data_IF_850306416391
#
_entry.id   IF_850306416391
#
_cell.length_a   1.000
_cell.length_b   1.000
_cell.length_c   1.000
_cell.angle_alpha   90.00
_cell.angle_beta   90.00
_cell.angle_gamma   90.00
#
_symmetry.space_group_name_H-M   'P 1'
#
loop_
_entity.id
_entity.type
_entity.pdbx_description
1 polymer ?
#
# COMPACT_ATOMS: atom_id res chain seq x y z
N UNK A 1 0.81 49.65 -7.00
CA UNK A 1 2.05 49.43 -5.79
C UNK A 1 1.30 48.04 -5.38
N UNK A 2 2.25 47.19 -5.15
CA UNK A 2 2.25 45.68 -4.43
C UNK A 2 1.85 45.97 -3.09
N UNK A 3 1.44 44.60 -2.75
CA UNK A 3 1.64 43.04 -2.24
C UNK A 3 1.00 42.26 -1.84
N UNK A 4 0.29 41.24 -2.08
CA UNK A 4 0.88 39.82 -1.57
C UNK A 4 0.62 39.71 -0.87
N UNK A 5 -0.32 38.39 -0.25
CA UNK A 5 0.01 37.31 0.30
C UNK A 5 -0.92 36.00 0.14
N UNK A 6 -0.56 35.47 -0.52
CA UNK A 6 -1.52 33.62 -0.78
C UNK A 6 -0.71 32.77 0.37
N UNK A 7 -1.26 32.09 0.59
CA UNK A 7 -1.17 30.62 1.58
C UNK A 7 -1.43 29.64 1.25
N UNK A 8 -0.85 28.62 0.44
CA UNK A 8 -1.27 27.52 -0.61
C UNK A 8 -1.13 26.55 0.22
N UNK A 9 -2.48 25.81 -0.23
CA UNK A 9 -2.46 24.46 1.17
C UNK A 9 -2.86 23.17 0.18
N UNK A 10 -1.84 22.53 -0.29
CA UNK A 10 -1.56 21.47 -1.02
C UNK A 10 -2.47 20.67 -0.70
N UNK A 11 -2.87 19.57 -1.79
CA UNK A 11 -3.99 18.40 -1.76
C UNK A 11 -3.48 17.27 -1.50
N UNK A 12 -3.91 17.02 -0.21
CA UNK A 12 -3.30 15.83 0.39
C UNK A 12 -4.40 15.51 1.53
N UNK A 13 -5.89 15.60 1.85
CA UNK A 13 -6.67 14.89 2.90
C UNK A 13 -7.66 14.36 2.27
N UNK A 14 -7.71 13.28 2.17
CA UNK A 14 -9.36 12.92 2.03
C UNK A 14 -9.14 11.05 1.61
N UNK A 15 -9.18 10.01 2.42
CA UNK A 15 -9.53 8.64 2.01
C UNK A 15 -10.51 8.33 3.19
N UNK A 16 -11.98 8.47 3.24
CA UNK A 16 -12.64 7.19 3.56
C UNK A 16 -12.39 6.26 2.69
N UNK A 17 -13.20 5.22 4.33
CA UNK A 17 -12.51 3.67 3.71
C UNK A 17 -14.56 3.03 3.80
N UNK A 18 -14.96 1.94 2.96
CA UNK A 18 -16.35 2.46 2.72
C UNK A 18 -16.34 1.23 3.88
N UNK A 19 -17.83 0.51 4.38
CA UNK A 19 -17.61 -0.40 4.74
C UNK A 19 -18.16 -1.19 4.63
N UNK A 20 -18.07 -2.52 4.15
CA UNK A 20 -18.76 -3.96 3.89
C UNK A 20 -19.36 -4.67 5.28
N UNK A 21 -20.82 -5.14 5.34
CA UNK A 21 -21.31 -5.87 6.09
C UNK A 21 -21.06 -7.44 4.88
N UNK A 22 -20.11 -8.66 5.60
CA UNK A 22 -20.95 -9.52 5.83
C UNK A 22 -20.61 -10.34 6.63
N UNK A 23 -21.85 -11.22 7.62
CA UNK A 23 -21.76 -12.41 8.46
C UNK A 23 -21.24 -13.74 8.14
N UNK A 24 -20.08 -14.08 9.34
CA UNK A 24 -19.94 -15.36 8.89
C UNK A 24 -19.42 -15.73 10.34
N UNK A 25 -19.98 -16.86 11.17
CA UNK A 25 -19.93 -17.23 12.12
C UNK A 25 -18.23 -17.65 12.33
N UNK A 26 -18.27 -17.60 14.07
CA UNK A 26 -16.85 -18.28 14.78
C UNK A 26 -15.71 -18.13 14.82
N UNK A 27 -14.81 -17.26 14.43
CA UNK A 27 -13.56 -16.65 14.94
C UNK A 27 -13.69 -15.54 16.00
N UNK A 28 -12.60 -15.63 16.94
CA UNK A 28 -12.70 -14.86 18.13
C UNK A 28 -12.72 -13.47 18.25
N UNK A 29 -14.07 -13.16 18.68
CA UNK A 29 -14.76 -12.17 19.11
C UNK A 29 -14.33 -10.75 18.98
N UNK A 30 -14.40 -9.64 17.84
CA UNK A 30 -14.04 -8.80 18.07
C UNK A 30 -14.38 -7.95 19.50
N UNK A 31 -13.61 -7.33 20.11
CA UNK A 31 -14.16 -6.95 21.28
C UNK A 31 -15.01 -5.80 20.48
N UNK A 32 -16.09 -5.34 20.98
CA UNK A 32 -17.33 -4.37 20.69
C UNK A 32 -16.69 -2.71 21.16
N UNK A 33 -17.11 -1.93 20.28
CA UNK A 33 -16.75 -0.31 20.77
C UNK A 33 -16.26 -0.15 22.31
N UNK A 34 -15.36 -0.33 22.86
CA UNK A 34 -15.09 1.08 23.87
C UNK A 34 -15.09 2.42 23.21
N UNK A 35 -16.03 2.96 23.27
CA UNK A 35 -15.71 4.47 22.99
C UNK A 35 -14.50 5.37 23.93
N UNK A 36 -13.18 5.36 23.62
CA UNK A 36 -12.36 6.12 23.68
C UNK A 36 -13.05 7.43 23.25
N UNK A 37 -13.61 8.16 24.41
CA UNK A 37 -14.43 9.61 23.59
C UNK A 37 -12.61 10.62 23.37
N UNK A 38 -13.15 10.81 22.04
CA UNK A 38 -12.22 11.98 21.34
C UNK A 38 -11.66 12.97 22.05
N UNK A 39 -12.62 13.36 22.54
CA UNK A 39 -12.50 14.44 23.36
C UNK A 39 -11.59 15.07 24.37
N UNK A 40 -10.59 14.18 24.97
CA UNK A 40 -9.54 14.60 25.70
C UNK A 40 -8.37 14.48 25.34
N UNK A 41 -7.74 14.05 23.69
CA UNK A 41 -6.10 13.73 23.72
C UNK A 41 -5.71 15.38 23.13
N UNK A 42 -4.29 15.34 23.64
CA UNK A 42 -3.59 16.70 23.41
C UNK A 42 -3.33 16.87 22.06
N UNK A 43 -3.25 17.70 21.83
CA UNK A 43 -2.89 18.05 20.76
C UNK A 43 -1.81 17.46 20.17
N UNK A 44 -0.48 16.95 20.34
CA UNK A 44 0.68 16.42 20.09
C UNK A 44 0.11 15.00 20.10
N UNK A 45 -1.06 14.36 19.71
CA UNK A 45 -1.56 12.46 19.84
C UNK A 45 -1.60 12.64 18.43
N UNK A 46 -2.25 13.65 17.39
CA UNK A 46 -1.60 13.13 16.21
C UNK A 46 -0.23 13.20 15.23
N UNK A 47 0.78 13.69 16.15
CA UNK A 47 1.96 13.73 15.92
C UNK A 47 2.96 12.33 16.32
N UNK A 48 2.24 11.82 17.30
CA UNK A 48 2.83 10.90 17.99
C UNK A 48 2.26 9.59 17.37
N UNK A 49 1.16 9.49 16.91
CA UNK A 49 0.43 8.57 16.62
C UNK A 49 -0.28 9.05 15.29
N UNK A 50 0.38 9.57 13.56
CA UNK A 50 -0.62 9.67 12.93
C UNK A 50 -1.65 8.87 12.18
N UNK A 51 -1.07 7.58 11.69
CA UNK A 51 -2.21 6.52 12.11
C UNK A 51 -3.46 6.18 12.87
N UNK A 52 -3.80 6.79 13.87
CA UNK A 52 -4.55 7.05 15.17
C UNK A 52 -3.85 5.52 16.02
N UNK A 53 -4.89 5.08 17.42
CA UNK A 53 -4.66 4.00 17.83
C UNK A 53 -6.33 3.48 17.92
N UNK A 54 -6.57 3.49 17.05
CA UNK A 54 -8.08 3.28 17.27
C UNK A 54 -8.31 1.15 17.53
N UNK A 55 -9.29 1.17 18.87
CA UNK A 55 -9.31 0.21 19.48
C UNK A 55 -7.62 -0.10 20.24
N UNK A 56 -7.52 0.99 20.77
CA UNK A 56 -6.53 0.16 21.97
C UNK A 56 -6.88 0.46 23.39
N UNK A 57 -6.60 -0.10 24.24
CA UNK A 57 -6.41 -0.10 25.27
C UNK A 57 -5.88 0.95 26.24
N UNK A 58 -5.67 1.94 25.99
CA UNK A 58 -4.44 2.54 26.32
C UNK A 58 -4.57 2.85 28.06
N UNK A 59 -3.05 2.72 28.49
CA UNK A 59 -3.01 3.27 29.95
C UNK A 59 -3.09 4.77 30.32
N UNK A 60 -4.13 5.12 31.03
CA UNK A 60 -4.19 6.38 31.00
C UNK A 60 -2.93 7.60 31.37
N UNK A 61 -2.52 8.73 30.60
CA UNK A 61 -1.96 9.45 31.35
C UNK A 61 -1.99 10.41 32.06
N UNK A 62 -1.13 11.17 32.00
CA UNK A 62 -1.41 12.35 33.12
C UNK A 62 -1.95 13.43 32.33
N UNK A 63 -2.99 14.63 32.98
CA UNK A 63 -3.58 15.26 31.87
C UNK A 63 -2.72 16.03 31.28
N UNK A 64 -2.96 16.16 29.87
CA UNK A 64 -2.15 16.91 28.91
C UNK A 64 -0.74 15.97 28.35
N UNK A 65 -0.92 15.14 29.18
CA UNK A 65 0.32 14.25 28.16
C UNK A 65 0.11 12.98 27.38
N UNK A 66 0.55 12.89 26.36
CA UNK A 66 0.06 11.88 25.29
C UNK A 66 0.48 10.66 26.11
N UNK A 67 -0.74 9.40 25.76
CA UNK A 67 -1.07 8.20 26.23
C UNK A 67 0.11 7.52 25.51
N UNK A 68 1.19 6.95 26.34
CA UNK A 68 2.73 6.00 25.38
C UNK A 68 2.76 4.59 26.11
N UNK A 69 1.22 4.09 26.69
CA UNK A 69 1.48 2.81 26.79
C UNK A 69 -0.59 1.99 26.86
N UNK A 70 -0.12 0.88 26.70
CA UNK A 70 -1.85 0.20 26.06
C UNK A 70 -1.29 -1.42 27.16
N UNK A 71 -2.87 -1.38 27.40
CA UNK A 71 -2.99 -2.85 28.30
C UNK A 71 -3.08 -4.30 26.95
N UNK A 72 -2.39 -5.15 26.93
CA UNK A 72 -2.72 -5.93 26.33
C UNK A 72 -3.47 -7.38 26.73
N UNK A 73 -4.74 -7.39 26.94
CA UNK A 73 -5.33 -8.35 27.15
C UNK A 73 -6.40 -9.07 26.66
N UNK A 74 -6.20 -9.50 25.31
CA UNK A 74 -7.07 -10.27 24.53
C UNK A 74 -6.60 -11.17 23.41
N UNK A 75 -5.15 -11.71 24.16
CA UNK A 75 -4.72 -12.61 23.19
C UNK A 75 -4.47 -13.92 24.86
N UNK A 76 -4.86 -15.18 24.45
CA UNK A 76 -4.80 -16.21 25.17
C UNK A 76 -3.24 -16.66 25.38
N UNK A 77 -2.65 -17.58 26.08
CA UNK A 77 -1.50 -17.84 26.83
C UNK A 77 -0.78 -18.68 25.41
N UNK A 78 -1.89 -19.27 25.11
CA UNK A 78 -1.34 -20.21 23.99
C UNK A 78 -1.03 -19.57 22.79
N UNK A 79 -1.05 -18.31 22.39
CA UNK A 79 -0.69 -17.63 21.27
C UNK A 79 0.78 -17.70 21.73
N UNK A 80 1.31 -17.52 22.93
CA UNK A 80 2.49 -17.20 22.71
C UNK A 80 3.25 -18.82 22.18
N UNK A 81 3.04 -19.69 22.47
CA UNK A 81 3.43 -20.71 22.33
C UNK A 81 3.67 -21.97 21.41
N UNK A 82 3.37 -21.04 20.21
CA UNK A 82 2.91 -21.83 18.86
C UNK A 82 4.55 -22.69 18.44
N UNK A 83 4.82 -23.52 17.68
CA UNK A 83 6.07 -24.30 17.56
C UNK A 83 6.64 -24.02 16.12
N UNK A 84 5.69 -24.24 15.31
CA UNK A 84 5.48 -24.40 13.75
C UNK A 84 5.16 -22.78 13.16
N UNK A 85 5.84 -21.75 12.77
CA UNK A 85 5.90 -20.67 12.52
C UNK A 85 6.91 -20.35 11.87
N UNK A 86 6.99 -19.35 11.09
CA UNK A 86 7.71 -18.61 9.73
C UNK A 86 9.21 -17.53 10.35
N UNK A 87 8.39 -16.78 10.84
CA UNK A 87 8.95 -16.04 11.67
C UNK A 87 10.51 -15.38 10.83
N UNK A 88 9.72 -15.12 9.88
CA UNK A 88 11.09 -14.31 8.87
C UNK A 88 11.75 -13.70 8.98
N UNK A 89 11.36 -12.25 9.98
CA UNK A 89 12.20 -10.97 10.56
C UNK A 89 13.21 -11.63 11.93
N UNK A 90 12.32 -12.82 12.81
CA UNK A 90 13.01 -12.67 13.58
C UNK A 90 14.10 -13.88 13.49
N UNK A 91 13.56 -14.70 12.81
CA UNK A 91 14.76 -16.01 12.37
C UNK A 91 15.95 -15.41 11.35
N UNK A 92 16.12 -14.20 10.66
CA UNK A 92 16.75 -14.06 9.46
C UNK A 92 16.61 -15.22 8.22
N UNK A 93 15.01 -15.18 8.25
CA UNK A 93 14.50 -16.26 7.00
C UNK A 93 15.13 -17.58 7.46
N UNK A 94 14.67 -18.34 8.24
CA UNK A 94 14.95 -19.38 9.07
C UNK A 94 16.43 -19.60 9.09
N UNK A 95 17.63 -18.29 9.24
CA UNK A 95 19.10 -19.05 9.40
C UNK A 95 19.27 -18.39 11.38
N UNK A 96 18.16 -18.69 12.04
CA UNK A 96 18.08 -18.43 13.41
C UNK A 96 17.18 -19.20 13.85
N UNK A 97 17.41 -19.96 14.53
CA UNK A 97 15.99 -20.88 15.56
C UNK A 97 15.26 -19.85 16.15
N UNK A 98 13.99 -20.49 15.88
CA UNK A 98 12.76 -19.06 16.78
C UNK A 98 13.41 -19.34 18.17
N UNK A 99 13.20 -18.55 18.93
CA UNK A 99 13.13 -18.50 20.30
C UNK A 99 11.73 -18.61 21.35
N UNK A 100 12.07 -19.64 21.95
CA UNK A 100 10.53 -19.84 22.74
C UNK A 100 10.60 -18.95 24.07
N UNK A 101 9.34 -19.36 24.74
CA UNK A 101 8.86 -18.57 25.74
C UNK A 101 8.48 -19.74 27.08
N UNK A 102 9.16 -19.20 27.97
CA UNK A 102 9.03 -20.12 29.16
C UNK A 102 7.63 -19.90 29.88
N UNK A 103 6.62 -20.57 29.49
CA UNK A 103 5.06 -20.41 29.55
C UNK A 103 4.83 -19.99 31.54
N UNK A 104 5.76 -20.43 32.30
CA UNK A 104 5.51 -20.22 33.74
C UNK A 104 6.07 -18.19 33.84
N UNK A 105 5.83 -17.53 32.78
CA UNK A 105 6.41 -16.10 33.03
C UNK A 105 5.56 -15.55 31.91
N UNK A 106 4.81 -16.01 31.49
CA UNK A 106 3.09 -15.50 30.19
C UNK A 106 2.46 -14.48 31.09
N UNK A 107 2.08 -13.42 31.04
CA UNK A 107 0.98 -13.02 31.65
C UNK A 107 -0.11 -12.68 30.40
N UNK A 108 -1.51 -13.02 30.56
CA UNK A 108 -2.33 -12.76 29.88
C UNK A 108 -2.79 -11.49 29.83
N UNK A 109 -2.38 -10.78 31.00
CA UNK A 109 -2.56 -9.06 31.01
C UNK A 109 -1.29 -8.71 31.01
N UNK A 110 -0.99 -7.95 30.22
CA UNK A 110 0.34 -6.69 30.43
C UNK A 110 0.15 -5.34 30.12
N UNK A 111 0.89 -4.69 30.71
CA UNK A 111 0.89 -3.19 29.74
C UNK A 111 2.28 -2.83 29.05
N UNK A 112 2.61 -2.43 28.10
CA UNK A 112 3.04 -2.41 26.86
C UNK A 112 3.69 -1.00 26.48
N UNK A 113 4.98 -0.58 26.55
CA UNK A 113 5.01 0.57 25.58
C UNK A 113 4.24 0.72 24.51
N UNK A 114 3.74 1.83 24.03
CA UNK A 114 3.15 1.90 22.46
C UNK A 114 4.52 2.73 21.81
N UNK A 115 5.00 1.79 20.38
CA UNK A 115 5.81 2.47 19.72
C UNK A 115 4.94 4.07 18.72
N UNK A 116 5.48 4.98 19.28
CA UNK A 116 5.50 6.46 18.58
C UNK A 116 5.85 5.99 17.07
N UNK A 117 5.20 7.38 16.40
CA UNK A 117 5.28 6.99 14.83
C UNK A 117 7.51 6.96 14.41
N UNK A 118 8.43 8.12 14.97
CA UNK A 118 9.43 7.76 14.98
C UNK A 118 9.91 6.07 15.27
N UNK A 119 9.37 5.62 16.64
CA UNK A 119 10.23 4.23 16.27
C UNK A 119 9.58 3.18 15.81
N UNK A 120 8.28 3.96 15.78
CA UNK A 120 7.93 2.71 14.19
C UNK A 120 8.52 2.86 12.75
N UNK A 121 8.97 4.09 13.00
CA UNK A 121 9.81 4.11 10.98
C UNK A 121 11.05 3.58 11.10
N UNK A 122 11.92 3.62 12.73
CA UNK A 122 12.70 3.70 12.30
C UNK A 122 12.87 1.83 12.84
N UNK A 123 11.92 0.98 12.99
CA UNK A 123 12.30 -0.33 13.09
C UNK A 123 12.00 -0.93 11.88
N UNK A 124 10.77 -0.04 10.79
CA UNK A 124 10.43 -0.42 9.63
C UNK A 124 11.92 -0.20 8.91
N UNK A 125 12.26 0.77 9.13
CA UNK A 125 14.10 0.81 8.14
C UNK A 125 15.16 0.11 8.60
N UNK A 126 15.14 -0.90 9.92
CA UNK A 126 15.90 -1.73 10.61
C UNK A 126 15.47 -2.75 9.98
N UNK A 127 14.14 -3.44 9.81
CA UNK A 127 13.91 -4.38 8.67
C UNK A 127 14.01 -4.44 7.59
N UNK A 128 14.07 -3.24 6.65
CA UNK A 128 14.10 -2.51 5.12
C UNK A 128 15.87 -3.25 5.20
N UNK A 129 16.73 -2.51 5.77
CA UNK A 129 18.24 -2.91 5.72
C UNK A 129 18.77 -4.36 5.59
N UNK A 130 17.75 -5.12 6.65
CA UNK A 130 17.79 -6.25 6.75
C UNK A 130 17.12 -7.19 6.50
N UNK A 131 16.11 -7.49 5.87
CA UNK A 131 15.16 -8.33 4.72
C UNK A 131 14.21 -7.49 3.97
N UNK A 132 15.39 -6.70 3.20
CA UNK A 132 14.01 -5.95 1.73
C UNK A 132 14.11 -7.02 0.77
N UNK A 133 14.01 -8.15 0.11
CA UNK A 133 13.56 -8.98 -0.19
C UNK A 133 12.71 -9.52 0.33
N UNK A 134 12.32 -10.20 1.80
CA UNK A 134 11.27 -10.39 2.09
C UNK A 134 9.95 -9.48 2.01
N UNK A 135 10.12 -8.02 1.87
CA UNK A 135 9.61 -7.24 1.84
C UNK A 135 8.59 -8.05 0.20
N UNK A 136 9.17 -7.80 -0.39
CA UNK A 136 8.15 -8.23 -1.82
C UNK A 136 7.52 -8.72 -1.54
N UNK A 137 7.09 -9.95 -1.05
CA UNK A 137 5.76 -10.79 -0.63
C UNK A 137 5.26 -10.57 0.93
N UNK A 138 5.76 -9.19 1.11
CA UNK A 138 4.78 -9.43 2.29
C UNK A 138 3.23 -9.12 2.43
N UNK A 139 2.06 -9.58 2.70
CA UNK A 139 0.90 -9.36 2.95
C UNK A 139 0.35 -8.44 3.92
N UNK A 140 -0.26 -7.79 3.96
CA UNK A 140 -1.05 -7.38 5.04
C UNK A 140 -1.84 -7.86 6.03
N UNK A 141 -1.61 -8.04 7.39
CA UNK A 141 -2.19 -8.90 8.27
C UNK A 141 -3.44 -8.99 8.26
N UNK A 142 -4.48 -10.03 8.58
CA UNK A 142 -6.13 -10.31 8.72
C UNK A 142 -6.28 -10.07 9.75
N UNK A 143 -5.94 -11.35 10.36
CA UNK A 143 -5.37 -11.82 11.85
C UNK A 143 -4.41 -12.30 12.76
N UNK A 144 -4.33 -11.96 13.94
CA UNK A 144 -3.36 -12.19 14.69
C UNK A 144 -2.32 -12.81 14.22
N UNK A 145 -2.84 -14.54 13.93
CA UNK A 145 -2.04 -15.25 13.49
C UNK A 145 -1.17 -14.93 12.31
N UNK A 146 -1.22 -14.06 11.56
CA UNK A 146 -0.70 -13.76 10.60
C UNK A 146 1.21 -13.08 11.10
N UNK A 147 1.02 -12.74 12.10
CA UNK A 147 1.89 -12.02 12.29
C UNK A 147 3.31 -13.20 12.82
N UNK A 148 2.45 -14.35 13.07
CA UNK A 148 3.75 -15.17 13.35
C UNK A 148 4.68 -15.67 11.82
N UNK A 149 3.92 -14.98 10.61
CA UNK A 149 5.08 -15.17 9.51
C UNK A 149 6.09 -14.18 9.36
N UNK A 150 5.95 -13.38 10.55
CA UNK A 150 7.03 -12.48 10.43
C UNK A 150 7.87 -12.61 11.59
N UNK A 151 7.09 -13.36 12.85
CA UNK A 151 8.03 -12.47 14.23
C UNK A 151 7.72 -13.99 14.85
N UNK A 152 8.70 -14.29 15.67
CA UNK A 152 8.69 -15.28 16.60
C UNK A 152 7.58 -14.97 18.34
N UNK A 153 7.35 -16.18 18.65
CA UNK A 153 6.27 -15.68 19.87
C UNK A 153 7.18 -14.95 21.19
N UNK A 154 8.46 -14.68 21.30
CA UNK A 154 9.58 -13.99 21.80
C UNK A 154 9.26 -12.77 21.85
N UNK A 155 9.62 -12.30 20.35
CA UNK A 155 9.33 -10.98 19.61
C UNK A 155 7.79 -10.76 19.95
N UNK A 156 6.76 -11.27 19.87
CA UNK A 156 5.83 -11.17 19.72
C UNK A 156 5.11 -10.70 21.48
N UNK A 157 5.10 -11.50 22.25
CA UNK A 157 5.33 -11.44 23.62
C UNK A 157 5.86 -10.21 24.17
N UNK A 158 7.40 -9.42 23.93
CA UNK A 158 7.64 -8.79 24.32
C UNK A 158 7.67 -7.37 23.67
N UNK A 159 7.84 -6.99 22.28
CA UNK A 159 7.43 -6.10 22.13
C UNK A 159 5.54 -5.82 21.70
N UNK A 160 4.78 -6.91 21.91
CA UNK A 160 3.37 -6.72 21.66
C UNK A 160 3.19 -6.96 20.22
N UNK A 161 1.33 -7.41 20.13
CA UNK A 161 1.19 -8.06 18.83
C UNK A 161 0.38 -6.50 18.61
N UNK A 162 0.27 -6.03 18.90
CA UNK A 162 -0.30 -4.50 18.49
C UNK A 162 1.04 -3.39 17.40
N UNK A 163 1.78 -3.99 18.50
CA UNK A 163 3.28 -3.08 17.68
C UNK A 163 4.00 -3.62 16.73
N UNK A 164 3.48 -4.72 16.78
CA UNK A 164 4.17 -5.51 15.46
C UNK A 164 3.10 -5.43 14.35
N UNK A 165 1.96 -5.59 14.72
CA UNK A 165 0.66 -5.43 13.67
C UNK A 165 1.35 -4.13 12.92
N UNK A 166 0.98 -2.68 13.44
CA UNK A 166 1.69 -1.77 12.96
C UNK A 166 2.31 -1.49 12.47
N UNK A 167 3.58 -2.61 12.91
CA UNK A 167 4.99 -2.18 12.03
C UNK A 167 4.83 -2.76 10.62
N UNK A 168 3.97 -4.26 10.49
CA UNK A 168 3.61 -4.68 8.99
C UNK A 168 2.41 -4.48 8.11
N UNK A 169 1.85 -3.46 9.29
CA UNK A 169 0.85 -2.40 8.15
C UNK A 169 1.44 -1.44 7.71
N UNK A 170 2.57 -0.60 8.37
CA UNK A 170 3.53 0.54 8.13
C UNK A 170 4.02 -0.20 6.42
N UNK A 171 4.57 -1.08 7.03
CA UNK A 171 5.60 -1.60 5.37
C UNK A 171 4.94 -2.58 4.68
N UNK A 172 3.54 -2.59 4.92
CA UNK A 172 2.92 -3.16 3.31
C UNK A 172 2.62 -1.80 2.83
N UNK A 173 2.12 -0.64 3.42
CA UNK A 173 1.37 0.14 3.20
C UNK A 173 2.52 1.35 2.55
N UNK A 174 3.40 1.60 2.88
CA UNK A 174 4.58 2.29 2.28
C UNK A 174 5.24 1.35 0.71
N UNK A 175 5.33 -0.12 1.29
CA UNK A 175 5.58 -0.74 -0.14
C UNK A 175 4.64 -0.66 -1.35
N UNK A 176 3.60 -0.80 -0.96
CA UNK A 176 2.25 -0.61 -1.74
C UNK A 176 2.04 0.84 -2.52
N UNK A 177 2.17 1.84 -1.98
CA UNK A 177 2.38 3.26 -2.30
C UNK A 177 4.09 3.43 -2.90
N UNK A 178 4.88 3.08 -3.19
CA UNK A 178 5.71 2.72 -4.09
C UNK A 178 5.85 1.93 -5.17
N UNK A 179 5.09 1.04 -4.92
CA UNK A 179 4.96 0.03 -6.15
C UNK A 179 3.66 0.43 -6.87
N UNK A 180 2.80 1.22 -6.45
CA UNK A 180 1.83 1.92 -6.87
C UNK A 180 2.67 3.11 -7.79
N UNK A 181 3.42 3.73 -7.01
CA UNK A 181 4.39 5.34 -7.78
C UNK A 181 5.23 4.92 -9.15
N UNK A 182 5.78 3.67 -8.76
CA UNK A 182 6.42 2.57 -10.00
C UNK A 182 5.78 3.00 -11.22
N UNK A 183 4.51 2.02 -10.84
CA UNK A 183 3.43 1.43 -11.86
C UNK A 183 3.21 2.99 -12.66
N UNK A 184 2.71 4.03 -11.77
CA UNK A 184 1.87 4.88 -12.37
C UNK A 184 3.20 5.27 -13.59
N UNK A 185 4.39 5.82 -13.17
CA UNK A 185 5.50 6.54 -13.68
C UNK A 185 5.43 5.81 -15.19
N UNK A 186 5.53 4.13 -14.56
CA UNK A 186 5.54 3.66 -16.21
C UNK A 186 4.77 3.34 -17.01
N UNK A 187 3.66 3.56 -16.53
CA UNK A 187 2.37 3.73 -17.30
C UNK A 187 2.51 5.21 -18.25
N UNK A 188 2.59 6.22 -17.77
CA UNK A 188 3.01 7.92 -18.47
C UNK A 188 3.96 7.43 -19.38
N UNK A 189 5.30 6.86 -19.33
CA UNK A 189 6.17 6.80 -19.77
C UNK A 189 6.22 5.70 -21.15
N UNK A 190 5.12 4.30 -20.87
CA UNK A 190 4.61 3.80 -22.07
C UNK A 190 3.45 4.02 -22.29
N UNK A 191 2.55 5.00 -22.14
CA UNK A 191 1.65 5.78 -23.03
C UNK A 191 2.25 7.12 -23.43
N UNK A 192 3.13 7.73 -23.58
CA UNK A 192 4.12 8.68 -24.36
C UNK A 192 4.80 7.98 -25.31
N UNK A 193 5.39 7.01 -25.09
CA UNK A 193 5.99 6.32 -25.93
C UNK A 193 4.77 5.95 -27.22
N UNK A 194 3.87 4.99 -26.83
CA UNK A 194 2.74 4.72 -28.09
C UNK A 194 2.18 6.11 -28.61
N UNK A 195 2.47 7.33 -27.92
CA UNK A 195 2.03 8.20 -28.79
C UNK A 195 3.06 8.42 -30.00
N UNK A 196 4.38 8.55 -29.65
CA UNK A 196 5.16 8.60 -30.07
C UNK A 196 5.46 7.69 -31.62
N UNK A 197 5.21 6.27 -30.88
CA UNK A 197 5.09 5.04 -31.93
C UNK A 197 3.98 5.67 -32.90
N UNK A 198 2.87 5.98 -32.72
CA UNK A 198 1.50 5.98 -33.82
C UNK A 198 1.83 7.48 -34.07
N UNK A 199 2.58 8.25 -34.11
CA UNK A 199 3.21 9.60 -34.71
C UNK A 199 3.68 8.96 -36.41
N UNK A 200 4.21 8.17 -36.41
CA UNK A 200 4.75 7.36 -37.81
C UNK A 200 3.28 7.38 -38.22
N UNK A 201 3.79 7.49 -39.81
CA UNK A 201 2.11 7.50 -40.53
C UNK A 201 1.85 5.77 -41.17
N UNK A 202 3.24 5.25 -40.78
CA UNK A 202 2.84 3.57 -41.13
C UNK A 202 2.34 3.09 -40.02
N UNK A 203 2.79 3.49 -39.19
CA UNK A 203 2.19 2.64 -37.93
C UNK A 203 0.90 3.03 -37.58
N UNK A 204 0.72 4.15 -37.78
CA UNK A 204 -0.54 5.00 -37.53
C UNK A 204 -1.73 4.14 -38.43
N UNK A 205 -1.16 3.71 -40.07
CA UNK A 205 -2.01 3.10 -40.52
C UNK A 205 -2.18 1.52 -40.28
N UNK A 206 -1.31 0.50 -39.86
CA UNK A 206 -1.44 -0.28 -39.56
C UNK A 206 -2.31 -0.91 -37.97
N UNK A 207 -1.88 0.49 -37.33
CA UNK A 207 -2.44 0.22 -36.37
C UNK A 207 -4.26 0.57 -36.43
N UNK A 208 -4.75 1.59 -37.26
CA UNK A 208 -5.83 1.42 -37.75
C UNK A 208 -6.28 0.68 -38.47
N UNK A 209 -5.73 -0.28 -39.22
CA UNK A 209 -6.18 -1.57 -39.87
C UNK A 209 -6.15 -2.92 -39.36
N UNK A 210 -5.87 -2.71 -37.96
CA UNK A 210 -5.65 -3.82 -37.27
C UNK A 210 -6.96 -4.42 -36.68
N UNK A 211 -7.22 -5.63 -36.99
CA UNK A 211 -7.98 -6.52 -36.43
C UNK A 211 -8.13 -7.38 -35.02
N UNK A 212 -9.10 -7.52 -34.04
CA UNK A 212 -8.63 -8.02 -32.75
C UNK A 212 -8.48 -9.94 -33.17
N UNK A 213 -9.10 -10.43 -34.40
CA UNK A 213 -9.02 -11.66 -34.52
C UNK A 213 -7.63 -11.83 -35.49
N UNK A 214 -7.14 -11.05 -36.09
CA UNK A 214 -5.85 -10.98 -36.88
C UNK A 214 -4.75 -11.20 -35.74
N UNK A 215 -4.74 -11.24 -34.31
CA UNK A 215 -3.95 -11.45 -32.87
C UNK A 215 -3.88 -10.72 -32.27
N UNK A 216 -2.47 -10.26 -31.71
CA UNK A 216 -2.48 -9.04 -30.49
C UNK A 216 -2.17 -7.57 -31.06
N UNK A 217 -2.83 -6.42 -30.59
CA UNK A 217 -1.90 -5.26 -31.34
C UNK A 217 -0.54 -5.23 -31.10
N UNK A 218 -0.13 -5.69 -29.89
CA UNK A 218 1.09 -5.35 -29.45
C UNK A 218 2.02 -6.50 -30.86
N UNK A 219 1.70 -7.47 -31.95
CA UNK A 219 1.96 -8.04 -32.54
C UNK A 219 2.21 -6.74 -33.87
N UNK A 220 1.87 -5.45 -33.41
CA UNK A 220 1.92 -4.41 -34.88
C UNK A 220 3.48 -3.81 -34.68
N UNK A 221 3.71 -4.17 -33.48
CA UNK A 221 5.14 -3.30 -33.14
C UNK A 221 6.11 -4.24 -33.47
N UNK A 222 7.40 -3.36 -34.04
CA UNK A 222 8.53 -4.43 -35.12
C UNK A 222 9.37 -4.43 -34.26
N UNK A 223 10.30 -5.58 -34.39
CA UNK A 223 11.52 -5.91 -33.77
C UNK A 223 12.39 -4.66 -33.35
N UNK A 224 12.65 -4.04 -33.74
CA UNK A 224 13.58 -2.57 -33.56
C UNK A 224 12.54 -1.55 -32.61
N UNK A 225 11.43 -1.57 -32.71
CA UNK A 225 10.31 -0.89 -31.92
C UNK A 225 10.62 -1.25 -30.40
N UNK A 226 10.41 -2.94 -30.56
CA UNK A 226 10.70 -3.45 -29.43
C UNK A 226 12.36 -3.16 -28.79
N UNK A 227 13.21 -3.32 -29.10
CA UNK A 227 14.04 -3.02 -28.76
C UNK A 227 14.22 -1.91 -28.05
N UNK A 228 13.90 -0.74 -28.56
CA UNK A 228 13.49 0.60 -28.11
C UNK A 228 12.66 0.54 -26.96
N UNK A 229 11.64 -0.27 -26.93
CA UNK A 229 10.82 -0.32 -25.58
C UNK A 229 11.30 -0.68 -24.91
N UNK A 230 11.88 -1.97 -24.57
CA UNK A 230 12.55 -2.66 -23.97
C UNK A 230 13.54 -1.57 -23.16
N UNK A 231 13.88 -0.78 -23.08
CA UNK A 231 14.58 0.33 -22.20
C UNK A 231 14.00 0.52 -21.30
N UNK A 232 12.66 0.55 -21.61
CA UNK A 232 11.10 1.38 -20.58
C UNK A 232 10.86 0.05 -19.19
N UNK A 233 10.07 0.35 -18.29
CA UNK A 233 9.24 -0.96 -17.61
C UNK A 233 8.50 -1.64 -18.29
N UNK A 234 8.68 -2.48 -19.30
CA UNK A 234 7.39 -2.78 -20.38
C UNK A 234 6.90 -3.38 -19.18
N UNK A 235 5.34 -3.36 -19.65
CA UNK A 235 4.07 -4.11 -18.94
C UNK A 235 3.32 -3.87 -20.61
N UNK A 236 2.93 -5.02 -20.85
CA UNK A 236 2.39 -5.58 -22.39
C UNK A 236 0.48 -5.42 -22.18
N UNK A 237 0.04 -5.36 -21.03
CA UNK A 237 -1.09 -5.10 -20.76
C UNK A 237 -1.37 -3.38 -20.90
N UNK A 238 -0.50 -2.94 -20.25
CA UNK A 238 -0.53 -1.37 -20.44
C UNK A 238 -0.34 -0.88 -21.82
N UNK A 239 0.64 -1.35 -22.29
CA UNK A 239 0.90 -1.05 -24.06
C UNK A 239 -0.46 -1.39 -24.64
N UNK A 240 -1.07 -2.68 -24.41
CA UNK A 240 -2.32 -3.01 -25.27
C UNK A 240 -3.09 -2.11 -25.11
N UNK A 241 -3.74 -1.78 -23.69
CA UNK A 241 -4.44 -0.85 -23.68
C UNK A 241 -4.20 0.90 -23.99
N UNK A 242 -3.12 1.00 -23.85
CA UNK A 242 -2.54 2.24 -24.65
C UNK A 242 -2.60 2.42 -25.84
N UNK A 243 -2.73 1.08 -26.94
CA UNK A 243 -2.55 1.13 -28.45
C UNK A 243 -4.00 1.12 -28.82
N UNK A 244 -4.82 0.03 -28.05
CA UNK A 244 -6.49 0.07 -28.40
C UNK A 244 -7.10 1.49 -27.59
N UNK A 245 -6.56 2.28 -27.26
CA UNK A 245 -7.20 3.38 -26.87
C UNK A 245 -7.30 4.42 -27.80
N UNK A 246 -5.66 4.70 -28.51
CA UNK A 246 -5.42 5.34 -29.78
C UNK A 246 -6.44 4.95 -30.79
N UNK A 247 -6.60 3.15 -30.74
CA UNK A 247 -7.06 2.81 -32.08
C UNK A 247 -8.83 3.33 -32.00
N UNK A 248 -8.87 3.30 -31.00
CA UNK A 248 -10.73 3.88 -30.71
C UNK A 248 -10.49 5.08 -31.00
N UNK A 249 -9.83 5.97 -30.67
CA UNK A 249 -9.73 7.14 -30.50
C UNK A 249 -9.92 8.00 -32.60
N UNK A 250 -8.61 6.88 -33.11
CA UNK A 250 -9.25 7.78 -34.37
C UNK A 250 -10.16 7.00 -34.77
N UNK A 251 -10.72 5.75 -34.78
CA UNK A 251 -11.78 5.27 -35.47
C UNK A 251 -13.31 6.58 -34.74
N UNK A 252 -12.94 7.72 -34.08
CA UNK A 252 -13.52 8.35 -33.68
C UNK A 252 -15.34 7.40 -32.79
N UNK A 253 -14.91 6.20 -31.88
CA UNK A 253 -15.70 5.69 -31.08
C UNK A 253 -15.83 6.45 -29.93
N UNK A 254 -17.12 6.35 -29.86
CA UNK A 254 -17.48 7.38 -28.44
C UNK A 254 -16.94 7.07 -26.98
N UNK A 255 -16.53 6.17 -26.98
CA UNK A 255 -16.11 5.85 -25.57
C UNK A 255 -14.41 5.99 -25.69
N UNK A 256 -13.81 6.43 -26.30
CA UNK A 256 -12.63 7.06 -26.71
C UNK A 256 -12.28 8.07 -26.90
N UNK A 257 -13.23 9.11 -26.93
CA UNK A 257 -13.13 10.19 -27.12
C UNK A 257 -12.44 11.11 -26.07
N UNK A 258 -11.42 12.03 -26.67
CA UNK A 258 -10.58 13.03 -25.28
C UNK A 258 -12.10 12.77 -24.48
N UNK A 259 -11.97 12.87 -22.95
CA UNK A 259 -12.76 13.97 -22.28
C UNK A 259 -12.08 15.88 -21.91
N UNK A 260 -13.06 16.26 -21.26
CA UNK A 260 -12.45 17.67 -21.30
C UNK A 260 -12.28 18.06 -19.97
N UNK A 261 -11.66 18.93 -19.82
CA UNK A 261 -10.84 19.30 -18.46
C UNK A 261 -12.08 19.05 -17.28
N UNK A 262 -12.28 18.62 -15.93
CA UNK A 262 -10.80 18.08 -14.98
C UNK A 262 -10.65 16.76 -16.03
N UNK A 263 -11.61 15.99 -16.47
CA UNK A 263 -11.30 14.28 -16.53
C UNK A 263 -10.02 14.12 -17.30
N UNK A 264 -9.58 14.47 -18.38
CA UNK A 264 -8.20 14.61 -18.54
C UNK A 264 -7.35 15.06 -18.13
N UNK A 265 -6.97 15.40 -16.85
CA UNK A 265 -6.25 16.04 -16.01
C UNK A 265 -5.13 14.24 -15.84
N UNK A 266 -3.43 14.98 -15.67
CA UNK A 266 -2.86 13.89 -14.64
C UNK A 266 -3.76 13.45 -13.28
N UNK A 267 -4.08 14.39 -12.57
CA UNK A 267 -4.33 13.75 -11.50
C UNK A 267 -5.92 13.15 -11.71
N UNK A 268 -6.76 12.92 -12.39
CA UNK A 268 -8.06 12.19 -13.01
C UNK A 268 -7.73 10.53 -13.40
N UNK A 269 -6.37 10.78 -13.83
CA UNK A 269 -6.23 9.52 -15.11
C UNK A 269 -4.90 8.75 -13.98
N UNK A 270 -4.65 9.36 -13.21
CA UNK A 270 -3.92 8.72 -11.82
C UNK A 270 -4.55 7.95 -11.02
N UNK A 271 -5.95 8.62 -10.50
CA UNK A 271 -7.00 7.99 -9.66
C UNK A 271 -7.51 6.80 -10.23
N UNK A 272 -7.94 6.79 -11.36
CA UNK A 272 -8.91 5.87 -11.90
C UNK A 272 -7.69 5.13 -12.86
N UNK A 273 -6.05 5.18 -12.70
CA UNK A 273 -5.48 3.92 -13.31
C UNK A 273 -5.55 4.17 -14.77
N UNK A 274 -6.06 5.47 -15.05
CA UNK A 274 -5.46 5.29 -16.62
C UNK A 274 -4.65 5.98 -17.42
N UNK A 275 -3.68 6.15 -16.60
CA UNK A 275 -2.29 6.99 -16.92
C UNK A 275 -1.69 6.15 -18.22
N UNK A 276 -1.93 5.23 -18.80
CA UNK A 276 -1.23 4.94 -19.96
C UNK A 276 -2.04 5.19 -21.32
N UNK A 277 -2.97 5.72 -21.14
CA UNK A 277 -4.68 6.75 -21.75
C UNK A 277 -4.13 7.91 -21.84
N UNK A 278 -3.83 8.60 -20.92
CA UNK A 278 -3.53 9.61 -20.97
C UNK A 278 -2.66 10.71 -22.22
N UNK A 279 -2.94 11.24 -22.62
CA UNK A 279 -1.73 12.98 -23.68
C UNK A 279 -2.27 11.65 -24.82
N UNK A 280 -2.99 10.65 -25.26
CA UNK A 280 -4.19 10.01 -25.89
C UNK A 280 -4.56 11.13 -27.06
N UNK A 281 -3.98 11.95 -27.92
CA UNK A 281 -4.48 12.81 -29.03
C UNK A 281 -5.51 12.14 -30.04
N UNK A 282 -6.96 12.68 -29.74
CA UNK A 282 -7.66 13.17 -31.25
C UNK A 282 -7.21 13.76 -32.21
#
# INVERSE_FOLDING_TARGET
MASSNTSDQGPFQGRDFPAGKIDRDAQGAKPGPLATSSRHLPPSFTYHYPSGTHNYNMVPAKEGETPRRYVEAYLPVSYYSRKEIKAVFSTNNGKVPTRGLSMSHVHVTRELGLWNAEELQDRANAIRKKHWRSLESLTRPECWEDLYDYFDCFDIYFQGAMNLWNLVCLLHDENTCLSRNNFCAASVKLGIWCDEWVAHAENKAKLMGFHCWEGDVVGLITPDAWAELQKLPVDIMLIRNALLHRQNQMLGKPWARPSAYPANSLGANWNNGTLQCWLGKS
#
